data_IF_095815551447
#
_entry.id   IF_095815551447
#
_cell.length_a   1.000
_cell.length_b   1.000
_cell.length_c   1.000
_cell.angle_alpha   90.00
_cell.angle_beta   90.00
_cell.angle_gamma   90.00
#
_symmetry.space_group_name_H-M   'P 1'
#
loop_
_entity.id
_entity.type
_entity.pdbx_description
1 polymer ?
#
# COMPACT_ATOMS: atom_id res chain seq x y z
N UNK A 1 9.38 -36.08 24.61
CA UNK A 1 8.97 -35.97 23.35
C UNK A 1 8.04 -34.75 22.64
N UNK A 2 9.04 -34.45 21.86
CA UNK A 2 8.04 -33.22 21.10
C UNK A 2 6.40 -33.45 20.67
N UNK A 3 5.32 -33.92 21.27
CA UNK A 3 3.98 -34.13 20.36
C UNK A 3 2.92 -33.49 21.19
N UNK A 4 1.79 -32.44 20.58
CA UNK A 4 0.96 -32.14 21.14
C UNK A 4 -0.44 -33.36 21.02
N UNK A 5 -0.95 -34.09 22.01
CA UNK A 5 -2.01 -34.62 22.24
C UNK A 5 -3.57 -34.04 22.33
N UNK A 6 -4.14 -33.72 21.48
CA UNK A 6 -5.81 -33.09 21.36
C UNK A 6 -6.63 -34.20 21.22
N UNK A 7 -7.07 -34.17 22.33
CA UNK A 7 -8.80 -34.85 22.68
C UNK A 7 -9.75 -34.21 22.34
N UNK A 8 -10.86 -35.04 21.83
CA UNK A 8 -12.16 -34.41 21.49
C UNK A 8 -13.17 -35.39 21.61
N UNK A 9 -14.06 -35.32 22.68
CA UNK A 9 -14.99 -36.40 22.97
C UNK A 9 -14.62 -37.65 22.89
N UNK A 10 -14.78 -39.03 21.99
CA UNK A 10 -13.97 -40.08 22.24
C UNK A 10 -12.51 -40.04 21.24
N UNK A 11 -12.62 -39.06 20.65
CA UNK A 11 -11.47 -39.14 19.61
C UNK A 11 -9.97 -38.60 19.98
N UNK A 12 -8.60 -38.71 19.53
CA UNK A 12 -7.81 -37.97 19.90
C UNK A 12 -6.49 -37.94 18.71
N UNK A 13 -5.86 -37.29 18.46
CA UNK A 13 -4.69 -36.90 17.43
C UNK A 13 -3.65 -36.64 18.08
N UNK A 14 -2.98 -37.01 17.82
CA UNK A 14 -0.96 -37.20 18.21
C UNK A 14 0.05 -36.40 16.92
N UNK A 15 0.20 -34.57 17.17
CA UNK A 15 0.87 -34.04 16.46
C UNK A 15 2.49 -33.81 17.02
N UNK A 16 3.18 -34.21 15.67
CA UNK A 16 4.60 -33.97 16.15
C UNK A 16 4.74 -32.60 15.88
N UNK A 17 5.51 -31.84 16.94
CA UNK A 17 6.14 -30.76 17.31
C UNK A 17 7.36 -30.57 17.17
N UNK A 18 7.84 -29.43 16.81
CA UNK A 18 9.43 -28.29 16.79
C UNK A 18 9.28 -28.65 18.17
N UNK A 19 10.64 -28.36 18.65
CA UNK A 19 11.39 -28.08 20.08
C UNK A 19 10.96 -27.00 20.39
N UNK A 20 10.24 -26.52 21.91
CA UNK A 20 10.31 -25.42 22.49
C UNK A 20 10.90 -24.18 22.57
N UNK A 21 12.52 -24.77 22.06
CA UNK A 21 13.66 -23.92 22.00
C UNK A 21 14.39 -23.39 21.15
N UNK A 22 13.39 -24.00 20.23
CA UNK A 22 13.55 -23.39 18.73
C UNK A 22 12.92 -22.19 18.38
N UNK A 23 11.59 -22.04 19.25
CA UNK A 23 10.45 -21.04 19.00
C UNK A 23 11.10 -19.47 19.10
N UNK A 24 11.19 -18.55 18.41
CA UNK A 24 12.00 -17.12 18.34
C UNK A 24 11.61 -16.41 19.54
N UNK A 25 12.57 -16.12 20.09
CA UNK A 25 12.25 -15.23 21.07
C UNK A 25 12.51 -14.05 20.72
N UNK A 26 11.01 -13.21 20.63
CA UNK A 26 10.57 -11.81 20.56
C UNK A 26 11.24 -10.74 21.65
N UNK A 27 11.82 -10.33 21.43
CA UNK A 27 12.39 -9.23 21.82
C UNK A 27 11.26 -8.20 21.83
N UNK A 28 10.98 -7.79 23.22
CA UNK A 28 9.59 -6.59 23.54
C UNK A 28 10.11 -5.51 23.64
N UNK A 29 11.76 -5.24 24.16
CA UNK A 29 12.37 -3.62 24.92
C UNK A 29 12.67 -2.74 23.18
N UNK A 30 11.67 -2.02 23.02
CA UNK A 30 11.45 -1.22 22.42
C UNK A 30 11.30 0.37 22.84
N UNK A 31 12.24 0.87 22.61
CA UNK A 31 12.13 2.45 23.87
C UNK A 31 12.63 3.57 23.37
N UNK A 32 13.36 3.37 21.75
CA UNK A 32 14.06 4.88 21.35
C UNK A 32 13.36 5.57 20.14
N UNK A 33 12.39 5.22 19.28
CA UNK A 33 12.23 5.35 17.75
C UNK A 33 11.08 4.93 18.23
N UNK A 34 9.64 5.91 18.17
CA UNK A 34 8.78 5.12 17.97
C UNK A 34 7.45 6.50 17.49
N UNK A 35 6.23 6.41 16.76
CA UNK A 35 5.54 7.28 16.78
C UNK A 35 3.87 6.92 17.05
N UNK A 36 3.16 7.58 16.71
CA UNK A 36 1.35 7.24 17.64
C UNK A 36 0.87 8.10 16.56
N UNK A 37 -0.62 7.04 16.07
CA UNK A 37 -1.71 7.95 15.63
C UNK A 37 -2.80 7.21 15.43
N UNK A 38 -4.07 7.35 15.32
CA UNK A 38 -5.01 6.77 15.49
C UNK A 38 -5.24 5.28 14.36
N UNK A 39 -5.45 4.66 14.63
CA UNK A 39 -5.35 3.32 13.99
C UNK A 39 -5.94 3.47 12.88
N UNK A 40 -7.38 4.35 12.76
CA UNK A 40 -8.15 4.91 11.55
C UNK A 40 -6.96 5.38 10.53
N UNK A 41 -6.37 6.36 11.13
CA UNK A 41 -5.34 7.14 9.80
C UNK A 41 -4.04 6.14 9.38
N UNK A 42 -3.76 5.12 10.51
CA UNK A 42 -2.68 4.18 10.32
C UNK A 42 -3.15 3.28 9.12
N UNK A 43 -4.50 2.73 9.33
CA UNK A 43 -5.35 2.31 8.61
C UNK A 43 -5.21 3.15 7.30
N UNK A 44 -5.55 4.24 6.75
CA UNK A 44 -6.14 4.98 5.83
C UNK A 44 -4.54 5.29 4.90
N UNK A 45 -3.65 5.20 5.55
CA UNK A 45 -2.02 5.37 4.52
C UNK A 45 -2.14 3.77 4.17
N UNK A 46 -1.85 3.00 4.81
CA UNK A 46 -1.83 1.44 4.43
C UNK A 46 -2.49 1.17 3.26
N UNK A 47 -3.73 1.57 3.40
CA UNK A 47 -4.84 0.94 2.14
C UNK A 47 -4.57 1.91 1.05
N UNK A 48 -4.37 3.30 1.17
CA UNK A 48 -3.85 4.34 -0.03
C UNK A 48 -2.52 3.39 -0.96
N UNK A 49 -1.94 3.15 0.32
CA UNK A 49 -0.48 2.73 -0.75
C UNK A 49 0.17 1.52 -1.11
N UNK A 50 -0.87 0.46 -0.50
CA UNK A 50 -0.35 -0.84 -0.57
C UNK A 50 0.15 -1.25 -1.57
N UNK A 51 -1.50 -0.98 -2.15
CA UNK A 51 -1.71 -1.28 -3.75
C UNK A 51 -0.40 -1.16 -4.79
N UNK A 52 0.23 -0.05 -4.44
CA UNK A 52 1.68 0.16 -5.38
C UNK A 52 3.01 -0.27 -5.03
N UNK A 53 2.94 -1.34 -3.90
CA UNK A 53 3.92 -2.04 -3.88
C UNK A 53 4.19 -3.27 -5.16
N UNK A 54 5.81 -3.60 -5.57
CA UNK A 54 6.05 -4.35 -6.78
C UNK A 54 6.14 -5.51 -6.03
N UNK A 55 5.64 -6.83 -6.84
CA UNK A 55 4.60 -7.70 -6.60
C UNK A 55 6.29 -8.59 -7.06
N UNK A 56 7.20 -8.22 -7.94
CA UNK A 56 8.65 -9.06 -8.45
C UNK A 56 9.89 -8.40 -7.46
N UNK A 57 10.69 -9.66 -6.80
CA UNK A 57 11.76 -9.70 -6.10
C UNK A 57 12.58 -9.18 -6.58
N UNK A 58 12.58 -8.73 -7.85
CA UNK A 58 14.21 -8.44 -8.69
C UNK A 58 14.60 -7.09 -7.74
N UNK A 59 13.98 -6.29 -7.50
CA UNK A 59 14.43 -4.97 -5.81
C UNK A 59 13.67 -5.27 -4.67
N UNK A 60 14.05 -6.14 -3.84
CA UNK A 60 13.10 -6.32 -2.21
C UNK A 60 12.23 -5.13 -2.02
N UNK A 61 13.39 -4.15 -1.65
CA UNK A 61 12.79 -2.96 -1.30
C UNK A 61 11.36 -2.06 -1.50
N UNK A 62 11.39 -2.66 -2.28
CA UNK A 62 10.16 -1.87 -3.41
C UNK A 62 8.64 -3.16 -2.83
N UNK A 63 9.24 -4.35 -2.77
CA UNK A 63 7.85 -5.24 -2.28
C UNK A 63 7.43 -4.49 -0.68
N UNK A 64 7.74 -3.55 -0.54
CA UNK A 64 7.23 -2.60 0.83
C UNK A 64 6.66 -1.45 0.73
N UNK A 65 6.49 -0.92 1.78
CA UNK A 65 6.59 0.47 2.27
C UNK A 65 7.20 1.08 3.07
N UNK A 66 7.61 2.23 2.45
CA UNK A 66 8.18 3.05 3.28
C UNK A 66 7.71 4.06 4.04
N UNK A 67 7.92 4.82 5.28
CA UNK A 67 7.69 5.33 6.19
C UNK A 67 8.84 6.32 6.49
N UNK A 68 8.20 7.75 6.21
CA UNK A 68 9.24 8.79 6.59
C UNK A 68 8.81 9.87 7.23
N UNK A 69 9.38 9.55 8.71
CA UNK A 69 8.66 11.10 9.78
C UNK A 69 9.43 12.05 9.74
N UNK A 70 9.16 13.58 8.93
CA UNK A 70 9.52 14.80 9.44
C UNK A 70 8.26 15.67 10.57
N UNK A 71 9.00 15.91 11.10
CA UNK A 71 8.47 16.72 12.27
C UNK A 71 7.39 15.88 12.37
N UNK A 72 5.95 16.26 12.63
CA UNK A 72 4.99 15.71 13.26
C UNK A 72 4.31 14.86 12.12
N UNK A 73 4.68 15.02 10.94
CA UNK A 73 4.14 13.86 10.03
C UNK A 73 4.79 12.55 9.43
N UNK A 74 3.58 11.10 9.35
CA UNK A 74 3.81 10.21 8.51
C UNK A 74 3.93 10.33 7.18
N UNK A 75 4.87 10.00 6.70
CA UNK A 75 4.80 9.89 5.00
C UNK A 75 4.50 8.81 4.80
N UNK A 76 3.61 7.54 4.26
CA UNK A 76 3.73 6.58 3.62
C UNK A 76 3.77 6.79 2.25
N UNK A 77 4.69 5.60 1.57
CA UNK A 77 5.27 5.62 0.23
C UNK A 77 4.98 4.18 -0.29
N UNK A 78 4.73 3.90 -1.47
CA UNK A 78 5.10 2.58 -1.94
C UNK A 78 5.22 3.33 -3.35
N UNK A 79 5.46 2.16 -4.44
CA UNK A 79 6.13 2.22 -5.46
C UNK A 79 6.63 0.62 -6.48
N UNK A 80 6.30 0.72 -7.42
CA UNK A 80 6.52 -0.49 -8.41
C UNK A 80 7.17 -0.28 -9.79
N UNK A 81 7.95 0.98 -9.55
CA UNK A 81 8.40 1.28 -11.13
C UNK A 81 7.59 1.85 -12.17
N UNK A 82 6.14 1.77 -12.53
CA UNK A 82 5.21 2.35 -13.38
C UNK A 82 4.54 3.49 -12.55
N UNK A 83 4.05 3.35 -11.29
CA UNK A 83 2.79 3.94 -10.38
C UNK A 83 3.67 4.15 -8.73
N UNK A 84 3.28 4.86 -8.47
CA UNK A 84 3.42 5.70 -6.91
C UNK A 84 2.45 6.27 -6.13
N UNK A 85 2.45 5.84 -5.11
CA UNK A 85 0.95 5.99 -4.30
C UNK A 85 2.03 6.76 -2.97
N UNK A 86 1.30 7.79 -2.53
CA UNK A 86 1.77 8.81 -1.22
C UNK A 86 0.66 9.13 -0.56
N UNK A 87 0.77 8.94 0.92
CA UNK A 87 0.04 9.39 1.76
C UNK A 87 0.72 10.00 3.30
N UNK A 88 -0.31 10.82 3.75
CA UNK A 88 0.36 11.97 4.33
C UNK A 88 -0.61 11.57 5.26
N UNK A 89 -0.47 11.77 7.17
CA UNK A 89 -0.78 12.10 8.05
C UNK A 89 -0.06 12.47 9.27
N UNK A 90 -1.06 13.60 9.96
CA UNK A 90 -0.33 14.11 11.31
C UNK A 90 -0.26 12.91 12.18
N UNK A 91 1.02 12.91 12.92
CA UNK A 91 0.97 12.39 13.99
C UNK A 91 0.83 12.47 15.39
N UNK A 92 0.19 11.97 16.61
CA UNK A 92 -0.18 12.61 17.51
C UNK A 92 0.86 12.46 18.81
N UNK A 93 1.70 11.52 18.63
CA UNK A 93 3.16 11.85 19.10
C UNK A 93 4.80 11.02 18.25
N UNK A 94 5.93 11.56 18.53
CA UNK A 94 6.77 11.01 17.85
C UNK A 94 8.32 11.31 18.38
N UNK A 95 9.01 10.31 18.70
CA UNK A 95 10.66 10.11 19.37
C UNK A 95 11.48 9.63 18.26
N UNK A 96 12.21 10.55 17.72
CA UNK A 96 13.66 9.56 17.01
C UNK A 96 13.72 10.24 15.56
N UNK A 97 14.54 9.57 14.53
CA UNK A 97 14.29 10.10 13.36
C UNK A 97 13.76 8.60 12.93
N UNK A 98 12.73 8.33 12.07
CA UNK A 98 11.97 6.90 11.79
C UNK A 98 11.95 6.89 10.13
N UNK A 99 12.59 6.20 9.38
CA UNK A 99 12.96 6.07 8.15
C UNK A 99 13.29 4.56 8.01
N UNK A 100 11.95 3.85 7.78
CA UNK A 100 11.77 2.35 7.34
C UNK A 100 10.89 1.57 6.51
N UNK A 101 11.47 0.75 5.65
CA UNK A 101 10.80 -0.26 4.77
C UNK A 101 10.02 -1.51 5.62
N UNK A 102 8.44 -1.40 5.41
CA UNK A 102 7.64 -2.69 6.06
C UNK A 102 7.48 -3.34 4.75
N UNK A 103 7.51 -4.67 5.25
CA UNK A 103 6.97 -5.75 3.83
C UNK A 103 5.37 -4.95 3.73
N UNK A 104 5.23 -5.51 2.47
CA UNK A 104 3.35 -5.09 1.93
C UNK A 104 2.82 -5.68 2.82
N UNK A 105 3.14 -7.50 2.86
CA UNK A 105 2.13 -8.87 3.34
C UNK A 105 2.09 -8.09 4.83
N UNK A 106 3.14 -7.94 5.51
CA UNK A 106 2.89 -7.61 6.80
C UNK A 106 1.99 -6.13 7.32
N UNK A 107 1.70 -5.36 6.52
CA UNK A 107 0.81 -4.10 5.72
C UNK A 107 -0.47 -4.47 6.07
N UNK A 108 -0.48 -5.75 4.72
CA UNK A 108 -1.45 -6.11 4.72
C UNK A 108 -2.43 -7.06 5.68
N UNK A 109 -1.77 -7.43 6.77
CA UNK A 109 -2.33 -8.44 7.94
C UNK A 109 -2.41 -7.30 9.08
N UNK A 110 -1.67 -6.37 9.02
CA UNK A 110 -1.88 -4.64 10.01
C UNK A 110 -3.14 -4.48 9.67
N UNK A 111 -3.13 -3.79 8.29
CA UNK A 111 -4.61 -2.83 8.08
C UNK A 111 -5.76 -3.98 8.77
N UNK A 112 -5.78 -4.98 8.27
CA UNK A 112 -6.91 -6.24 8.67
C UNK A 112 -7.37 -6.24 10.35
N UNK A 113 -6.35 -5.78 11.22
CA UNK A 113 -6.48 -5.92 12.17
C UNK A 113 -6.73 -4.32 12.91
N UNK A 114 -6.06 -3.16 12.66
CA UNK A 114 -6.72 -2.28 12.39
C UNK A 114 -7.80 -1.68 12.78
N UNK A 115 -9.30 -2.72 11.59
CA UNK A 115 -10.21 -2.29 11.55
C UNK A 115 -10.75 -2.56 12.58
N UNK A 116 -10.39 -3.11 13.42
CA UNK A 116 -11.34 -2.60 15.43
C UNK A 116 -11.04 -1.74 16.01
N UNK A 117 -11.49 -0.94 16.67
CA UNK A 117 -11.34 -0.12 17.32
C UNK A 117 -10.71 1.14 16.47
N UNK A 118 -11.64 1.72 15.76
CA UNK A 118 -10.81 2.68 14.94
C UNK A 118 -10.46 4.10 15.14
N UNK A 119 -11.46 4.14 16.59
CA UNK A 119 -10.69 5.28 17.21
C UNK A 119 -9.57 5.67 18.27
N UNK A 120 -9.15 4.06 18.23
CA UNK A 120 -8.11 4.00 19.44
C UNK A 120 -6.72 4.35 18.62
N UNK A 121 -5.72 4.20 19.72
CA UNK A 121 -4.40 4.52 19.11
C UNK A 121 -3.50 3.16 18.49
N UNK A 122 -2.22 3.71 17.65
CA UNK A 122 -1.55 2.65 17.51
C UNK A 122 -0.36 3.17 17.38
N UNK A 123 0.71 2.46 18.63
CA UNK A 123 1.89 3.04 18.65
C UNK A 123 2.98 2.34 17.90
N UNK A 124 3.59 2.50 16.57
CA UNK A 124 4.70 1.79 16.11
C UNK A 124 6.01 1.88 16.50
N UNK A 125 6.99 1.38 17.06
CA UNK A 125 7.84 1.10 17.22
C UNK A 125 9.15 0.85 16.41
N UNK A 126 9.95 1.59 16.33
CA UNK A 126 10.88 1.21 14.90
C UNK A 126 12.41 0.75 15.69
N UNK A 127 13.50 0.03 16.00
CA UNK A 127 14.39 -1.02 16.00
C UNK A 127 15.49 -1.66 14.98
N UNK A 128 16.58 -0.66 14.81
CA UNK A 128 17.34 -1.45 13.69
C UNK A 128 16.67 -2.29 12.77
N UNK A 129 16.59 -3.30 12.38
CA UNK A 129 15.89 -3.91 11.42
C UNK A 129 14.26 -4.61 12.10
N UNK A 130 13.38 -4.29 12.83
CA UNK A 130 12.41 -4.60 12.83
C UNK A 130 11.33 -3.43 13.39
N UNK A 131 10.44 -3.84 13.28
CA UNK A 131 9.31 -2.53 13.54
C UNK A 131 8.05 -3.63 14.60
N UNK A 132 8.10 -3.52 15.42
CA UNK A 132 7.11 -3.47 16.66
C UNK A 132 5.78 -2.44 16.41
N UNK A 133 4.31 -2.93 16.75
CA UNK A 133 3.18 -2.18 16.33
C UNK A 133 2.38 -2.87 17.72
N UNK A 134 1.92 -1.96 18.47
CA UNK A 134 1.46 -1.58 19.83
C UNK A 134 -0.26 -1.85 19.33
N UNK A 135 -1.02 -2.46 19.75
CA UNK A 135 -2.47 -2.33 19.74
C UNK A 135 -3.38 -2.63 20.91
N UNK A 136 -2.87 -2.10 22.07
CA UNK A 136 -3.40 -2.16 23.13
C UNK A 136 -3.71 -3.83 23.81
N UNK A 137 -2.58 -4.41 23.77
CA UNK A 137 -2.35 -5.97 24.28
C UNK A 137 -2.26 -6.43 23.10
N UNK A 138 -2.72 -6.34 21.56
CA UNK A 138 -2.01 -7.26 20.85
C UNK A 138 -0.48 -6.63 20.55
N UNK A 139 0.37 -7.50 20.28
CA UNK A 139 1.76 -7.34 19.71
C UNK A 139 1.88 -7.82 18.68
N UNK A 140 2.43 -6.87 16.96
CA UNK A 140 3.14 -7.26 16.08
C UNK A 140 4.65 -6.75 16.14
N UNK A 141 4.65 -7.90 15.49
CA UNK A 141 6.77 -7.81 15.65
C UNK A 141 7.10 -8.01 13.79
N UNK A 142 7.72 -7.44 12.80
CA UNK A 142 7.96 -7.57 12.05
C UNK A 142 9.34 -6.94 11.57
N UNK A 143 9.79 -7.96 10.54
CA UNK A 143 11.32 -7.85 9.98
C UNK A 143 11.22 -6.14 9.44
N UNK A 144 11.83 -5.59 8.85
CA UNK A 144 11.94 -4.45 7.82
C UNK A 144 12.50 -5.12 6.58
N UNK A 145 12.82 -4.70 5.48
CA UNK A 145 13.32 -4.53 4.25
C UNK A 145 14.04 -3.78 4.50
N UNK A 146 15.78 -4.29 3.82
CA UNK A 146 17.14 -3.69 3.97
C UNK A 146 16.90 -3.02 2.42
N UNK A 147 17.81 -2.04 2.61
CA UNK A 147 18.18 -1.39 1.20
C UNK A 147 17.57 -0.05 0.94
N UNK A 148 18.16 0.92 -0.14
CA UNK A 148 17.79 2.03 -0.47
C UNK A 148 16.64 2.39 -1.19
N UNK A 149 15.91 2.80 -0.42
CA UNK A 149 14.66 3.27 -1.00
C UNK A 149 14.44 4.37 -1.49
N UNK A 150 14.26 4.77 -2.97
CA UNK A 150 14.83 6.28 -4.42
C UNK A 150 13.92 7.39 -3.14
N UNK A 151 14.64 8.37 -3.58
CA UNK A 151 14.19 9.55 -3.58
C UNK A 151 13.05 9.85 -4.04
N UNK A 152 11.92 9.57 -3.37
CA UNK A 152 10.30 9.46 -4.44
C UNK A 152 10.54 10.95 -4.67
N UNK A 153 10.69 12.30 -3.70
CA UNK A 153 10.68 13.48 -3.54
C UNK A 153 11.10 13.92 -5.48
N UNK A 154 12.24 13.35 -6.00
CA UNK A 154 12.76 13.46 -7.15
C UNK A 154 12.06 12.99 -8.42
N UNK A 155 10.69 11.71 -8.09
CA UNK A 155 9.66 11.61 -8.94
C UNK A 155 8.42 12.92 -9.33
N UNK A 156 8.36 13.27 -7.79
CA UNK A 156 7.17 14.38 -8.18
C UNK A 156 7.14 15.66 -9.06
N UNK A 157 6.21 15.56 -9.97
CA UNK A 157 6.11 16.19 -10.57
C UNK A 157 6.31 17.64 -9.99
N UNK A 158 6.58 18.76 -10.29
CA UNK A 158 5.96 20.41 -9.98
C UNK A 158 5.30 21.18 -10.51
N UNK A 159 5.46 21.34 -11.65
CA UNK A 159 4.81 21.66 -13.24
C UNK A 159 3.58 20.77 -14.20
N UNK A 160 2.48 20.99 -13.98
CA UNK A 160 1.70 20.21 -14.79
C UNK A 160 0.91 20.93 -15.95
N UNK A 161 1.67 20.40 -17.46
CA UNK A 161 0.62 21.03 -18.27
C UNK A 161 -0.59 21.25 -18.70
N UNK A 162 -1.58 20.14 -17.93
CA UNK A 162 -2.86 20.02 -18.41
C UNK A 162 -2.89 19.42 -16.91
N UNK A 163 -4.24 20.07 -16.18
CA UNK A 163 -5.25 19.57 -15.39
C UNK A 163 -6.22 19.33 -15.54
N UNK A 164 -7.10 18.85 -14.92
CA UNK A 164 -8.52 18.31 -14.92
C UNK A 164 -9.23 17.65 -13.83
N UNK A 165 -10.57 18.37 -13.69
CA UNK A 165 -11.41 17.30 -12.72
C UNK A 165 -12.13 16.81 -13.16
N UNK A 166 -12.69 15.67 -12.30
CA UNK A 166 -13.14 14.75 -12.89
C UNK A 166 -14.46 14.05 -12.17
N UNK A 167 -15.85 13.14 -12.29
CA UNK A 167 -15.73 12.81 -10.97
C UNK A 167 -15.73 11.37 -11.10
N UNK A 168 -15.17 10.90 -9.38
CA UNK A 168 -14.11 9.41 -9.83
C UNK A 168 -15.01 8.33 -9.90
N UNK A 169 -16.40 8.38 -9.43
CA UNK A 169 -17.35 7.12 -9.77
C UNK A 169 -17.75 7.25 -11.53
N UNK A 170 -17.87 8.29 -11.91
CA UNK A 170 -17.70 8.52 -13.35
C UNK A 170 -16.71 7.20 -13.81
N UNK A 171 -15.57 7.80 -13.89
CA UNK A 171 -13.87 7.22 -13.94
C UNK A 171 -13.76 5.94 -13.93
N UNK A 172 -14.22 5.81 -12.45
CA UNK A 172 -14.05 4.48 -12.79
C UNK A 172 -14.63 3.46 -13.42
N UNK A 173 -16.11 3.58 -13.28
CA UNK A 173 -17.23 3.11 -14.06
C UNK A 173 -16.87 3.29 -15.36
N UNK A 174 -16.16 4.07 -16.27
CA UNK A 174 -15.78 3.78 -17.62
C UNK A 174 -14.29 3.16 -17.52
N UNK A 175 -13.28 3.13 -17.07
CA UNK A 175 -12.07 2.30 -16.59
C UNK A 175 -12.56 0.49 -16.69
N UNK A 176 -13.62 0.54 -15.75
CA UNK A 176 -13.74 -0.82 -15.64
C UNK A 176 -14.41 -1.35 -16.93
N UNK A 177 -15.64 -0.71 -17.78
CA UNK A 177 -16.15 -1.05 -18.41
C UNK A 177 -14.99 -1.48 -19.85
N UNK A 178 -13.71 0.06 -20.16
CA UNK A 178 -13.17 -0.26 -20.75
C UNK A 178 -11.75 -1.81 -20.69
N UNK A 179 -11.68 -2.06 -19.89
CA UNK A 179 -10.91 -3.06 -18.90
C UNK A 179 -11.30 -4.50 -19.40
N UNK A 180 -12.48 -4.51 -19.87
CA UNK A 180 -13.38 -5.52 -20.74
C UNK A 180 -12.54 -6.12 -21.89
N UNK A 181 -12.00 -4.93 -22.94
CA UNK A 181 -11.25 -4.73 -24.04
C UNK A 181 -10.03 -4.66 -23.64
N UNK A 182 -9.74 -3.89 -22.98
CA UNK A 182 -8.67 -3.89 -23.18
C UNK A 182 -7.62 -5.27 -22.43
N UNK A 183 -7.88 -6.00 -21.41
CA UNK A 183 -7.16 -7.51 -21.26
C UNK A 183 -6.52 -7.75 -22.59
N UNK A 184 -7.27 -8.38 -23.48
CA UNK A 184 -7.21 -8.96 -24.31
C UNK A 184 -5.46 -8.21 -24.92
N UNK A 185 -6.17 -6.96 -24.91
CA UNK A 185 -4.45 -5.58 -25.72
C UNK A 185 -3.64 -5.80 -24.65
N UNK A 186 -3.07 -6.78 -24.05
CA UNK A 186 -2.00 -6.12 -23.24
C UNK A 186 -2.28 -5.15 -22.03
N UNK A 187 -3.86 -4.97 -21.52
CA UNK A 187 -4.08 -4.38 -20.61
C UNK A 187 -3.96 -2.45 -21.38
N UNK A 188 -3.50 -2.52 -22.46
CA UNK A 188 -3.13 -0.68 -22.76
C UNK A 188 -4.66 0.15 -23.06
N UNK A 189 -4.88 1.49 -22.76
CA UNK A 189 -5.83 1.70 -22.73
C UNK A 189 -5.28 3.26 -23.57
N UNK A 190 -5.98 3.84 -24.34
CA UNK A 190 -5.72 5.32 -24.59
C UNK A 190 -6.76 6.20 -24.37
N UNK A 191 -6.19 7.50 -23.75
CA UNK A 191 -7.21 8.27 -23.50
C UNK A 191 -6.68 9.70 -23.59
N UNK A 192 -7.77 10.44 -24.11
CA UNK A 192 -7.56 11.87 -24.70
C UNK A 192 -8.09 12.58 -23.94
N UNK A 193 -7.39 13.85 -23.67
CA UNK A 193 -8.49 15.30 -23.02
C UNK A 193 -8.40 16.23 -24.02
N UNK A 194 -9.37 16.37 -24.27
CA UNK A 194 -10.02 17.75 -24.85
C UNK A 194 -11.20 18.26 -25.24
N UNK A 195 -11.20 19.50 -25.50
CA UNK A 195 -12.76 20.54 -25.16
C UNK A 195 -13.42 19.67 -24.01
N UNK A 196 -13.12 19.69 -22.77
CA UNK A 196 -13.25 19.80 -21.83
C UNK A 196 -14.05 18.16 -22.00
N UNK A 197 -13.36 17.03 -22.42
CA UNK A 197 -14.32 15.96 -22.39
C UNK A 197 -12.77 15.01 -22.13
N UNK A 198 -12.92 13.80 -21.44
CA UNK A 198 -12.32 12.72 -21.19
C UNK A 198 -12.64 11.60 -21.88
N UNK A 199 -11.53 11.38 -22.67
CA UNK A 199 -12.07 10.19 -23.89
C UNK A 199 -11.23 8.53 -22.90
N UNK A 200 -11.75 7.29 -23.19
CA UNK A 200 -10.66 6.10 -23.37
C UNK A 200 -11.26 5.02 -24.20
N UNK A 201 -10.27 5.13 -24.88
CA UNK A 201 -10.44 3.93 -26.19
C UNK A 201 -9.68 2.97 -25.53
N UNK A 202 -10.01 1.72 -26.25
CA UNK A 202 -9.14 0.07 -25.97
C UNK A 202 -9.92 -0.48 -27.82
N UNK A 203 -9.17 -1.23 -27.76
CA UNK A 203 -9.27 -1.92 -29.26
C UNK A 203 -8.62 -3.24 -28.83
N UNK A 204 -9.13 -4.34 -29.46
CA UNK A 204 -8.38 -5.79 -29.66
C UNK A 204 -9.32 -6.63 -30.47
N UNK A 205 -9.03 -7.82 -30.69
CA UNK A 205 -9.72 -9.00 -31.46
C UNK A 205 -11.33 -8.99 -31.43
N UNK A 206 -11.19 -8.60 -29.62
CA UNK A 206 -13.05 -9.12 -29.49
C UNK A 206 -13.79 -7.88 -29.76
N UNK A 207 -13.23 -6.44 -30.19
CA UNK A 207 -14.13 -5.53 -30.39
C UNK A 207 -13.52 -4.42 -30.31
N UNK A 208 -14.32 -2.83 -29.49
CA UNK A 208 -13.53 -1.93 -29.41
C UNK A 208 -14.34 -0.78 -28.18
N UNK A 209 -14.21 -0.25 -27.42
CA UNK A 209 -14.87 0.20 -26.46
C UNK A 209 -14.08 1.88 -26.95
N UNK A 210 -15.38 2.60 -26.62
CA UNK A 210 -15.05 4.17 -26.38
C UNK A 210 -15.83 4.91 -25.44
N UNK A 211 -15.29 5.35 -24.15
CA UNK A 211 -15.65 5.97 -23.65
C UNK A 211 -15.59 7.33 -23.29
N UNK A 212 -16.57 8.33 -22.92
CA UNK A 212 -16.67 9.56 -22.64
C UNK A 212 -17.05 10.05 -21.09
N UNK A 213 -16.26 11.44 -20.76
CA UNK A 213 -16.42 11.87 -19.57
C UNK A 213 -16.59 13.34 -19.63
N UNK A 214 -17.18 13.93 -18.97
CA UNK A 214 -17.38 15.30 -18.92
C UNK A 214 -16.44 15.84 -17.78
N UNK A 215 -15.04 16.85 -17.94
CA UNK A 215 -14.43 16.83 -17.21
C UNK A 215 -14.22 18.61 -17.44
N UNK A 216 -13.44 19.49 -16.37
CA UNK A 216 -12.94 20.43 -15.82
C UNK A 216 -11.58 20.18 -16.07
N UNK A 217 -11.04 21.12 -17.67
CA UNK A 217 -9.72 20.91 -18.15
C UNK A 217 -9.11 22.56 -17.80
N UNK A 218 -8.07 22.44 -17.99
CA UNK A 218 -7.32 23.77 -17.93
C UNK A 218 -5.56 23.05 -18.36
N UNK A 219 -5.22 23.73 -19.49
CA UNK A 219 -4.02 23.63 -20.52
C UNK A 219 -4.08 22.88 -21.20
N UNK A 220 -2.93 22.12 -22.08
CA UNK A 220 -3.07 21.55 -23.24
C UNK A 220 -3.55 20.28 -23.08
N UNK A 221 -4.19 20.21 -24.45
CA UNK A 221 -4.72 18.93 -24.73
C UNK A 221 -3.90 18.00 -25.15
N UNK A 222 -3.90 16.55 -24.64
CA UNK A 222 -3.34 15.36 -24.07
C UNK A 222 -4.04 14.29 -24.53
N UNK A 223 -2.82 13.67 -25.09
CA UNK A 223 -3.26 11.70 -25.32
C UNK A 223 -2.10 10.71 -25.18
N UNK A 224 -2.53 10.10 -24.32
CA UNK A 224 -1.48 9.73 -23.19
C UNK A 224 -2.52 8.10 -23.26
N UNK A 225 -0.87 6.97 -23.93
CA UNK A 225 -1.66 5.23 -23.57
C UNK A 225 -1.28 5.11 -21.90
N UNK A 226 -1.99 4.46 -21.41
CA UNK A 226 -2.02 3.82 -19.69
C UNK A 226 -1.96 2.57 -20.05
N UNK A 227 -1.21 1.76 -19.18
CA UNK A 227 -2.22 0.30 -18.86
C UNK A 227 -3.20 0.60 -17.57
N UNK A 228 -4.36 0.29 -18.21
CA UNK A 228 -5.63 0.54 -17.24
C UNK A 228 -5.38 0.06 -15.54
N UNK A 229 -4.96 -0.99 -14.90
CA UNK A 229 -4.35 -1.39 -14.02
C UNK A 229 -3.63 -0.73 -12.88
N UNK A 230 -2.83 0.23 -13.89
CA UNK A 230 -2.37 2.03 -12.99
C UNK A 230 -2.64 2.78 -12.76
N UNK A 231 -4.55 2.91 -13.15
CA UNK A 231 -5.14 3.86 -12.93
C UNK A 231 -6.16 3.69 -11.69
#
# INVERSE_FOLDING_TARGET
ENKVKISYGVSGTEIQCLPVEEFPIINKDYNENYFKLARKDFKDIIDKIIFSCAQDLARPVYCGCLFEINGENVTGVALDGYRMALCRKTLKEVQGNIRCVVPSRTLGEISKLLSENLEDDATVYVQQNNLKLDLNGTIIVSRLLDGDFIDYNKLLAKDFQTTFTVNRNALKNCLDRASIIAKDAKNVIFTTCRDNVFTINASSEIGQVNECIAINMQGQEKEIGFNFKNI
#
